data_IF_520915242205
#
_entry.id   IF_520915242205
#
_cell.length_a   1.000
_cell.length_b   1.000
_cell.length_c   1.000
_cell.angle_alpha   90.00
_cell.angle_beta   90.00
_cell.angle_gamma   90.00
#
_symmetry.space_group_name_H-M   'P 1'
#
loop_
_entity.id
_entity.type
_entity.pdbx_description
1 polymer ?
#
# COMPACT_ATOMS: atom_id res chain seq x y z
N UNK A 1 -0.94 14.32 4.51
CA UNK A 1 -0.91 12.92 3.28
C UNK A 1 1.00 13.19 3.13
N UNK A 2 1.66 12.28 4.35
CA UNK A 2 2.82 12.01 4.53
C UNK A 2 2.98 10.68 5.06
N UNK A 3 3.92 9.72 4.54
CA UNK A 3 3.93 8.50 4.79
C UNK A 3 5.33 8.56 6.21
N UNK A 4 5.11 8.38 7.12
CA UNK A 4 6.14 8.32 8.13
C UNK A 4 7.08 6.88 8.39
N UNK A 5 8.30 7.18 8.02
CA UNK A 5 8.91 5.77 7.86
C UNK A 5 10.28 5.31 8.87
N UNK A 6 10.15 4.94 9.51
CA UNK A 6 11.32 4.76 11.22
C UNK A 6 11.77 3.16 10.45
N UNK A 7 12.64 2.92 10.96
CA UNK A 7 13.36 1.61 10.92
C UNK A 7 12.49 0.68 11.43
N UNK A 8 11.32 0.22 12.17
CA UNK A 8 10.39 -0.18 12.92
C UNK A 8 9.18 -0.23 12.32
N UNK A 9 8.79 0.44 11.90
CA UNK A 9 7.40 1.34 11.54
C UNK A 9 6.99 1.65 10.35
N UNK A 10 6.13 1.62 9.40
CA UNK A 10 5.17 2.72 8.19
C UNK A 10 3.95 2.84 8.87
N UNK A 11 3.48 4.28 8.58
CA UNK A 11 2.30 4.88 9.25
C UNK A 11 1.96 6.12 8.08
N UNK A 12 0.75 6.57 7.65
CA UNK A 12 -0.06 7.46 6.80
C UNK A 12 -0.66 8.09 7.99
N UNK A 13 -1.32 9.41 7.83
CA UNK A 13 -2.07 10.32 7.96
C UNK A 13 -3.55 10.39 7.51
N UNK A 14 -3.42 9.44 6.25
CA UNK A 14 -4.53 9.53 5.36
C UNK A 14 -4.81 7.90 5.19
N UNK A 15 -4.22 6.83 5.32
CA UNK A 15 -4.87 5.33 5.34
C UNK A 15 -4.71 4.62 6.74
N UNK A 16 -5.45 4.16 7.09
CA UNK A 16 -5.95 3.29 8.07
C UNK A 16 -4.49 2.25 8.06
N UNK A 17 -3.70 1.86 7.20
CA UNK A 17 -2.97 0.85 6.65
C UNK A 17 -1.50 1.13 7.24
N UNK A 18 -0.76 0.02 7.98
CA UNK A 18 0.56 0.13 8.49
C UNK A 18 1.34 -1.15 8.08
N UNK A 19 2.58 -0.73 7.90
CA UNK A 19 3.41 -1.60 7.92
C UNK A 19 4.76 -2.12 8.96
N UNK A 20 4.90 -3.34 9.64
CA UNK A 20 5.42 -3.25 10.76
C UNK A 20 7.09 -4.31 9.96
N UNK A 21 7.84 -4.00 10.85
CA UNK A 21 9.77 -4.92 10.14
C UNK A 21 9.01 -6.31 11.33
N UNK A 22 9.26 -7.51 11.11
CA UNK A 22 8.87 -8.92 11.56
C UNK A 22 10.05 -9.49 12.18
N UNK A 23 11.25 -8.94 12.11
CA UNK A 23 12.19 -9.24 12.61
C UNK A 23 13.56 -8.12 12.96
N UNK A 24 14.04 -7.80 13.63
CA UNK A 24 15.07 -6.96 14.03
C UNK A 24 16.31 -6.80 13.10
N UNK A 25 16.78 -8.11 12.30
CA UNK A 25 18.04 -8.24 11.74
C UNK A 25 17.21 -9.31 10.51
N UNK A 26 15.94 -9.35 10.21
CA UNK A 26 15.40 -9.35 9.02
C UNK A 26 15.06 -8.49 8.60
N UNK A 27 15.78 -7.86 7.90
CA UNK A 27 14.70 -6.67 6.73
C UNK A 27 13.30 -7.04 6.11
N UNK A 28 12.52 -8.08 6.50
CA UNK A 28 11.16 -8.32 6.54
C UNK A 28 10.12 -7.57 6.85
N UNK A 29 9.15 -6.82 6.33
CA UNK A 29 8.56 -6.39 6.65
C UNK A 29 6.91 -6.95 6.49
N UNK A 30 5.86 -6.68 7.25
CA UNK A 30 4.20 -7.09 6.94
C UNK A 30 3.36 -5.91 7.08
N UNK A 31 2.53 -6.07 6.07
CA UNK A 31 1.80 -4.77 5.64
C UNK A 31 0.22 -5.01 5.98
N UNK A 32 -0.32 -4.51 6.86
CA UNK A 32 -1.78 -4.44 7.21
C UNK A 32 -2.86 -4.88 6.16
N UNK A 33 -2.53 -4.46 4.85
CA UNK A 33 -3.70 -5.08 4.10
C UNK A 33 -2.62 -6.24 3.14
N UNK A 34 -1.62 -6.64 3.19
CA UNK A 34 -1.37 -7.68 2.64
C UNK A 34 -0.59 -8.89 3.93
N UNK A 35 -1.90 -9.19 4.58
CA UNK A 35 -1.37 -10.18 5.27
C UNK A 35 -1.07 -11.67 5.10
N UNK A 36 0.32 -11.93 5.31
CA UNK A 36 1.34 -13.27 5.34
C UNK A 36 2.23 -12.82 4.03
N UNK A 37 2.27 -11.75 3.61
CA UNK A 37 3.21 -11.31 3.04
C UNK A 37 4.18 -10.80 3.30
N UNK A 38 6.06 -11.36 3.20
CA UNK A 38 6.59 -11.09 3.59
C UNK A 38 7.22 -10.06 2.74
N UNK A 39 7.97 -8.94 2.59
CA UNK A 39 7.97 -8.01 1.72
C UNK A 39 9.38 -7.50 1.89
N UNK A 40 10.54 -7.01 0.93
CA UNK A 40 11.53 -6.29 1.46
C UNK A 40 11.04 -4.60 2.04
N UNK A 41 12.22 -3.55 2.32
CA UNK A 41 11.27 -2.76 3.01
C UNK A 41 11.10 -1.11 1.45
N UNK A 42 11.44 -1.66 0.19
CA UNK A 42 10.72 -0.79 -0.51
C UNK A 42 9.34 -1.28 -0.80
N UNK A 43 9.54 -3.03 -1.20
CA UNK A 43 8.04 -3.34 -1.64
C UNK A 43 7.25 -2.56 -0.32
N UNK A 44 7.31 -2.50 0.86
CA UNK A 44 6.58 -2.32 2.19
C UNK A 44 6.60 -0.85 1.98
N UNK A 45 7.28 0.16 1.40
CA UNK A 45 6.92 1.85 1.18
C UNK A 45 5.64 1.28 0.17
N UNK A 46 6.04 0.96 -1.08
CA UNK A 46 5.29 0.53 -2.66
C UNK A 46 3.83 0.37 -1.93
N UNK A 47 3.69 -0.83 -1.62
CA UNK A 47 2.58 -0.80 -0.37
C UNK A 47 1.77 0.29 0.16
N UNK A 48 2.64 0.91 1.08
CA UNK A 48 1.62 2.12 1.87
C UNK A 48 1.87 3.17 0.77
N UNK A 49 2.42 3.37 -0.34
CA UNK A 49 2.49 4.68 -0.97
C UNK A 49 0.76 3.68 -2.03
N UNK A 50 0.77 3.18 -2.07
CA UNK A 50 -0.54 2.10 -2.75
C UNK A 50 -1.72 2.68 -2.16
N UNK A 51 -1.78 1.90 -1.27
CA UNK A 51 -2.30 2.49 0.04
C UNK A 51 -3.00 3.56 0.89
N UNK A 52 -2.25 4.44 0.32
CA UNK A 52 -2.36 6.38 0.65
C UNK A 52 -3.15 6.56 -0.56
N UNK A 53 -2.64 6.25 -1.52
CA UNK A 53 -3.36 6.66 -3.07
C UNK A 53 -4.56 6.13 -3.02
N UNK A 54 -5.25 5.27 -2.60
CA UNK A 54 -6.31 4.21 -2.98
C UNK A 54 -7.43 5.30 -1.57
N UNK A 55 -6.93 5.57 -0.93
CA UNK A 55 -7.30 5.75 0.27
C UNK A 55 -8.09 7.94 -0.19
N UNK A 56 -7.34 8.25 -0.60
CA UNK A 56 -7.03 9.42 -1.15
C UNK A 56 -8.39 9.81 -2.56
N UNK A 57 -7.92 8.98 -2.96
CA UNK A 57 -8.78 8.85 -4.51
C UNK A 57 -10.09 8.22 -4.23
N UNK A 58 -10.73 7.47 -3.04
CA UNK A 58 -11.86 7.54 -2.70
C UNK A 58 -12.43 8.03 -1.28
N UNK A 59 -12.10 8.89 -0.85
CA UNK A 59 -12.18 9.75 0.42
C UNK A 59 -13.59 10.84 0.12
N UNK A 60 -13.69 10.93 -1.26
CA UNK A 60 -14.88 11.58 -1.46
C UNK A 60 -16.42 11.17 -1.99
N UNK A 61 -16.24 9.27 -1.34
CA UNK A 61 -16.90 8.36 -1.49
C UNK A 61 -17.46 7.78 -2.89
N UNK A 62 -16.15 8.33 -4.09
CA UNK A 62 -16.48 7.74 -5.21
C UNK A 62 -15.74 6.63 -5.43
N UNK A 63 -16.06 6.13 -6.52
CA UNK A 63 -15.53 4.47 -6.89
C UNK A 63 -14.35 4.88 -7.42
N UNK A 64 -13.12 4.00 -7.22
CA UNK A 64 -12.20 3.95 -8.31
C UNK A 64 -12.25 3.04 -9.44
N UNK A 65 -12.29 3.69 -10.90
CA UNK A 65 -12.01 3.16 -12.18
C UNK A 65 -11.23 2.88 -12.65
N UNK A 66 -10.84 1.92 -13.77
CA UNK A 66 -10.05 1.45 -14.31
C UNK A 66 -9.73 2.62 -15.42
N UNK A 67 -10.78 3.40 -15.75
CA UNK A 67 -10.37 4.53 -16.88
C UNK A 67 -9.78 5.89 -16.27
N UNK A 68 -9.70 5.88 -14.61
CA UNK A 68 -8.88 6.92 -14.22
C UNK A 68 -6.92 7.13 -14.37
N UNK A 69 -7.22 8.08 -14.53
CA UNK A 69 -5.48 8.13 -14.82
C UNK A 69 -4.66 7.86 -14.24
N UNK A 70 -5.07 7.43 -12.53
CA UNK A 70 -4.77 7.20 -11.40
C UNK A 70 -4.25 5.75 -11.47
N UNK A 71 -5.24 4.99 -12.00
CA UNK A 71 -5.11 3.30 -12.50
C UNK A 71 -3.56 2.94 -12.41
N UNK A 72 -3.25 3.80 -14.25
CA UNK A 72 -1.76 3.20 -14.45
C UNK A 72 -1.05 3.23 -13.94
N UNK A 73 -0.58 4.04 -12.47
CA UNK A 73 0.36 3.99 -11.43
C UNK A 73 -0.16 2.75 -10.66
N UNK A 74 -1.43 2.82 -10.18
CA UNK A 74 -1.97 1.66 -9.14
C UNK A 74 -1.53 0.08 -10.01
N UNK A 75 -1.77 0.17 -10.90
CA UNK A 75 -1.03 -0.74 -11.71
C UNK A 75 0.49 -1.65 -11.80
N UNK A 76 0.90 -0.41 -11.87
CA UNK A 76 2.68 -0.22 -12.34
C UNK A 76 3.03 -0.43 -10.70
N UNK A 77 2.60 -0.02 -9.60
CA UNK A 77 2.98 -0.53 -8.22
C UNK A 77 2.23 -1.55 -7.67
N UNK A 78 1.28 -2.08 -8.18
CA UNK A 78 0.62 -3.21 -7.81
C UNK A 78 2.07 -4.81 -8.44
N UNK A 79 1.96 -4.42 -9.57
CA UNK A 79 3.11 -5.23 -10.49
C UNK A 79 4.42 -5.40 -9.40
N UNK A 80 4.81 -4.69 -8.78
CA UNK A 80 6.28 -4.93 -7.93
C UNK A 80 5.87 -5.18 -6.69
N UNK A 81 4.74 -5.60 -6.19
CA UNK A 81 4.01 -6.21 -5.01
C UNK A 81 3.61 -7.82 -5.91
N UNK A 82 3.47 -7.99 -6.96
CA UNK A 82 2.75 -9.08 -8.23
C UNK A 82 1.57 -9.19 -7.96
N UNK A 83 0.68 -8.26 -8.09
CA UNK A 83 -0.35 -8.56 -8.23
C UNK A 83 -0.93 -7.27 -9.29
N UNK A 84 -1.96 -7.44 -9.58
CA UNK A 84 -2.92 -6.30 -10.52
C UNK A 84 -3.52 -5.48 -9.18
N UNK A 85 -3.57 -4.13 -10.37
CA UNK A 85 -4.52 -3.22 -9.20
C UNK A 85 -5.94 -3.24 -9.18
N UNK A 86 -6.49 -4.22 -9.88
CA UNK A 86 -7.85 -4.24 -9.21
C UNK A 86 -8.07 -5.23 -7.75
N UNK A 87 -7.12 -6.19 -7.48
CA UNK A 87 -6.53 -6.98 -6.94
C UNK A 87 -5.92 -5.98 -5.30
N UNK A 88 -5.18 -5.16 -5.87
CA UNK A 88 -4.58 -4.51 -4.62
C UNK A 88 -5.59 -3.46 -4.11
N UNK A 89 -5.99 -2.87 -4.99
CA UNK A 89 -7.15 -2.14 -4.62
C UNK A 89 -8.80 -2.81 -3.90
N UNK A 90 -9.09 -4.00 -4.09
CA UNK A 90 -9.99 -4.90 -3.49
C UNK A 90 -9.48 -5.03 -1.88
N UNK A 91 -7.75 -4.97 -2.16
CA UNK A 91 -7.60 -5.49 -0.68
C UNK A 91 -7.40 -4.67 0.77
N UNK A 92 -7.62 -3.11 -0.25
CA UNK A 92 -7.31 -2.15 0.49
C UNK A 92 -8.81 -1.67 1.33
N UNK A 93 -9.81 -2.28 0.79
CA UNK A 93 -11.16 -1.87 1.27
C UNK A 93 -11.65 -0.67 0.44
N UNK A 94 -11.65 -0.31 -0.95
CA UNK A 94 -12.23 0.81 -1.62
C UNK A 94 -13.56 0.27 -1.25
#
# INVERSE_FOLDING_TARGET
>A
MSIEITNERMSSDTTKHHAWRTDPDGGLWEVSWLPTRRLDRNAAVTAMVLAETVAITTAGGGGLCHDDPVWAFIDAWASELGLTGAVAVASLGA
#
